data_IF_782362041542
#
_entry.id   IF_782362041542
#
_cell.length_a   1.000
_cell.length_b   1.000
_cell.length_c   1.000
_cell.angle_alpha   90.00
_cell.angle_beta   90.00
_cell.angle_gamma   90.00
#
_symmetry.space_group_name_H-M   'P 1'
#
loop_
_entity.id
_entity.type
_entity.pdbx_description
1 polymer ?
#
# COMPACT_ATOMS: atom_id res chain seq x y z
N UNK A 1 3.08 1.98 -10.05
CA UNK A 1 2.43 1.82 -8.42
C UNK A 1 3.61 1.48 -7.15
N UNK A 2 4.28 0.09 -7.75
CA UNK A 2 5.37 0.28 -6.99
C UNK A 2 6.19 0.91 -6.63
N UNK A 3 7.28 1.97 -7.60
CA UNK A 3 8.18 2.77 -6.87
C UNK A 3 7.45 3.98 -5.76
N UNK A 4 6.05 4.03 -6.15
CA UNK A 4 5.27 5.02 -5.38
C UNK A 4 5.05 4.70 -3.99
N UNK A 5 5.02 3.59 -3.91
CA UNK A 5 4.35 2.75 -2.22
C UNK A 5 6.07 2.72 -1.85
N UNK A 6 7.16 2.18 -2.45
CA UNK A 6 8.41 2.39 -1.86
C UNK A 6 8.37 4.12 -1.08
N UNK A 7 8.19 5.00 -2.09
CA UNK A 7 8.13 6.31 -1.72
C UNK A 7 7.48 6.90 -0.56
N UNK A 8 6.50 6.70 -0.62
CA UNK A 8 5.39 6.60 0.49
C UNK A 8 6.14 5.97 1.87
N UNK A 9 6.24 5.24 1.87
CA UNK A 9 6.67 4.00 2.93
C UNK A 9 8.37 4.81 3.42
N UNK A 10 9.09 4.97 2.74
CA UNK A 10 10.32 5.54 2.80
C UNK A 10 9.61 6.79 3.72
N UNK A 11 8.67 7.46 3.96
CA UNK A 11 8.07 9.10 4.31
C UNK A 11 7.27 8.34 5.45
N UNK A 12 6.35 7.96 5.42
CA UNK A 12 5.51 7.64 6.69
C UNK A 12 6.11 6.36 7.70
N UNK A 13 7.23 5.14 6.85
CA UNK A 13 7.58 4.49 7.71
C UNK A 13 8.20 4.62 9.30
N UNK A 14 9.14 5.92 8.87
CA UNK A 14 9.84 6.27 10.20
C UNK A 14 8.68 7.21 10.98
N UNK A 15 7.70 7.72 10.46
CA UNK A 15 6.97 8.59 11.35
C UNK A 15 5.86 7.83 11.91
N UNK A 16 5.44 6.63 11.42
CA UNK A 16 4.59 5.85 11.65
C UNK A 16 4.98 4.50 12.69
N UNK A 17 6.22 4.23 11.95
CA UNK A 17 6.50 2.34 12.42
C UNK A 17 7.52 3.23 13.66
N UNK A 18 8.29 3.84 13.43
CA UNK A 18 9.59 4.19 14.56
C UNK A 18 9.30 5.36 15.06
N UNK A 19 8.14 5.74 14.89
CA UNK A 19 7.17 6.97 15.90
C UNK A 19 6.27 6.04 16.73
N UNK A 20 5.22 6.44 15.98
CA UNK A 20 4.08 6.22 17.01
C UNK A 20 4.04 4.64 17.26
N UNK A 21 3.86 3.71 16.27
CA UNK A 21 4.27 2.58 16.93
C UNK A 21 5.10 1.76 17.65
N UNK A 22 6.32 2.14 17.41
CA UNK A 22 7.75 1.47 18.06
C UNK A 22 7.22 1.27 19.36
N UNK A 23 6.41 1.74 20.64
CA UNK A 23 6.17 1.11 21.59
C UNK A 23 5.27 -0.46 21.68
N UNK A 24 4.62 -0.25 20.50
CA UNK A 24 3.40 -1.53 20.09
C UNK A 24 4.03 -2.65 19.85
N UNK A 25 5.10 -2.35 18.66
CA UNK A 25 6.19 -2.87 18.55
C UNK A 25 6.58 -3.85 19.70
N UNK A 26 7.55 -2.82 20.49
CA UNK A 26 8.51 -3.60 21.40
C UNK A 26 7.46 -4.80 22.18
N UNK A 27 6.24 -4.00 22.78
CA UNK A 27 5.79 -5.21 23.23
C UNK A 27 4.84 -6.60 22.27
N UNK A 28 4.77 -6.37 21.35
CA UNK A 28 4.06 -7.67 20.45
C UNK A 28 5.34 -8.34 19.97
N UNK A 29 6.63 -7.80 20.02
CA UNK A 29 8.03 -8.90 19.44
C UNK A 29 7.70 -10.45 19.17
N UNK A 30 6.95 -11.24 20.04
CA UNK A 30 7.15 -12.15 19.38
C UNK A 30 6.19 -12.68 18.40
N UNK A 31 5.65 -11.70 17.77
CA UNK A 31 4.54 -11.72 16.71
C UNK A 31 5.28 -11.82 15.48
N UNK A 32 6.34 -10.95 15.79
CA UNK A 32 7.03 -10.65 14.03
C UNK A 32 8.36 -11.74 14.03
N UNK A 33 8.69 -11.36 12.77
CA UNK A 33 9.78 -12.34 12.17
C UNK A 33 11.43 -12.22 12.82
N UNK A 34 11.97 -12.59 13.06
CA UNK A 34 13.04 -12.62 13.89
C UNK A 34 13.89 -11.58 13.52
N UNK A 35 13.88 -11.51 12.03
CA UNK A 35 14.96 -10.52 11.22
C UNK A 35 14.49 -8.99 11.01
N UNK A 36 12.78 -8.76 11.91
CA UNK A 36 12.35 -7.43 12.27
C UNK A 36 12.98 -7.05 13.15
N UNK A 37 13.24 -7.89 14.26
CA UNK A 37 12.71 -7.61 15.82
C UNK A 37 14.87 -7.10 16.54
N UNK A 38 15.75 -8.21 15.68
CA UNK A 38 16.92 -7.81 15.82
C UNK A 38 17.60 -6.57 15.87
N UNK A 39 18.20 -5.98 15.91
CA UNK A 39 19.12 -4.59 15.97
C UNK A 39 20.10 -4.16 15.48
N UNK A 40 20.72 -4.12 14.51
CA UNK A 40 19.59 -3.56 13.11
C UNK A 40 18.81 -4.50 12.30
N UNK A 41 17.86 -4.37 12.21
CA UNK A 41 17.01 -4.97 11.01
C UNK A 41 17.55 -6.05 10.33
N UNK A 42 17.22 -7.18 10.16
CA UNK A 42 18.15 -7.92 8.66
C UNK A 42 16.92 -7.89 7.47
N UNK A 43 17.58 -6.82 7.00
CA UNK A 43 17.12 -6.19 5.19
C UNK A 43 17.03 -6.95 4.64
N UNK A 44 18.66 -7.33 4.33
CA UNK A 44 19.03 -8.67 3.27
C UNK A 44 17.54 -10.17 3.51
N UNK A 45 17.51 -10.90 4.65
CA UNK A 45 16.17 -11.47 4.92
C UNK A 45 15.03 -11.16 4.15
N UNK A 46 14.41 -9.87 4.41
CA UNK A 46 13.21 -9.41 4.48
C UNK A 46 12.99 -9.02 2.76
N UNK A 47 14.12 -8.34 2.70
CA UNK A 47 13.88 -7.75 0.84
C UNK A 47 13.31 -8.26 -0.14
N UNK A 48 14.04 -9.86 -0.45
CA UNK A 48 13.35 -10.69 -1.36
C UNK A 48 11.72 -10.87 -1.77
N UNK A 49 11.66 -11.45 0.03
CA UNK A 49 9.99 -11.30 -0.04
C UNK A 49 9.23 -9.97 -0.36
N UNK A 50 9.48 -8.84 -0.14
CA UNK A 50 9.23 -7.62 -0.17
C UNK A 50 8.86 -7.12 -1.54
N UNK A 51 9.94 -7.33 -2.48
CA UNK A 51 10.09 -6.97 -3.39
C UNK A 51 9.38 -7.78 -4.85
N UNK A 52 9.19 -9.14 -4.14
CA UNK A 52 8.22 -10.09 -5.04
C UNK A 52 6.40 -9.79 -4.39
N UNK A 53 6.54 -9.36 -3.40
CA UNK A 53 4.97 -9.39 -2.94
C UNK A 53 4.65 -8.13 -3.73
N UNK A 54 5.52 -6.81 -3.37
CA UNK A 54 5.02 -6.05 -4.52
C UNK A 54 4.67 -5.79 -5.50
N UNK A 55 5.71 -6.46 -6.34
CA UNK A 55 5.57 -6.31 -7.57
C UNK A 55 4.37 -6.82 -8.09
N UNK A 56 4.23 -8.46 -7.23
CA UNK A 56 3.17 -9.25 -7.54
C UNK A 56 1.42 -8.33 -7.59
N UNK A 57 1.55 -7.06 -6.33
CA UNK A 57 0.39 -6.57 -5.79
C UNK A 57 0.14 -5.29 -7.09
N UNK A 58 1.29 -4.99 -7.49
CA UNK A 58 1.80 -3.53 -8.45
C UNK A 58 1.13 -3.94 -10.05
N UNK A 59 1.43 -5.29 -10.23
CA UNK A 59 0.78 -6.14 -11.16
C UNK A 59 -0.86 -6.18 -11.75
N UNK A 60 -0.97 -6.80 -10.13
CA UNK A 60 -2.44 -7.15 -10.36
C UNK A 60 -3.16 -5.52 -10.31
N UNK A 61 -2.30 -4.38 -9.12
CA UNK A 61 -3.44 -2.96 -8.97
C UNK A 61 -3.66 -2.32 -10.53
N UNK A 62 -2.79 -2.83 -11.39
CA UNK A 62 -2.43 -1.69 -12.78
C UNK A 62 -3.52 -2.30 -13.81
N UNK A 63 -3.78 -3.92 -13.76
CA UNK A 63 -4.02 -4.58 -14.53
C UNK A 63 -5.76 -4.48 -14.21
N UNK A 64 -6.18 -4.48 -12.86
CA UNK A 64 -7.75 -4.00 -12.45
C UNK A 64 -7.74 -2.57 -12.87
N UNK A 65 -6.67 -1.57 -12.50
CA UNK A 65 -7.07 -0.23 -13.10
C UNK A 65 -7.59 -0.42 -14.56
N UNK A 66 -6.64 -1.09 -15.15
CA UNK A 66 -7.08 -1.31 -16.81
C UNK A 66 -8.36 -1.99 -17.15
N UNK A 67 -8.74 -2.77 -16.18
CA UNK A 67 -10.28 -3.03 -16.30
C UNK A 67 -11.42 -2.19 -16.24
N UNK A 68 -11.07 -1.42 -14.96
CA UNK A 68 -12.11 -1.15 -14.35
C UNK A 68 -12.00 0.78 -14.79
N UNK A 69 -10.96 1.22 -15.43
CA UNK A 69 -10.74 2.35 -15.54
C UNK A 69 -12.09 3.63 -16.09
N UNK A 70 -12.16 2.50 -17.42
CA UNK A 70 -13.46 3.02 -18.36
C UNK A 70 -15.10 3.57 -17.72
N UNK A 71 -15.15 2.66 -16.33
CA UNK A 71 -16.62 2.83 -15.72
C UNK A 71 -16.03 3.84 -14.36
N UNK A 72 -14.87 4.36 -14.30
CA UNK A 72 -14.66 5.45 -13.42
C UNK A 72 -14.19 6.93 -14.10
N UNK A 73 -15.84 7.97 -13.29
CA UNK A 73 -15.64 8.78 -13.56
C UNK A 73 -14.46 9.76 -13.61
N UNK A 74 -13.97 10.84 -14.31
CA UNK A 74 -12.82 11.53 -13.61
C UNK A 74 -11.58 11.44 -15.20
N UNK A 75 -10.57 11.85 -15.21
CA UNK A 75 -9.60 11.89 -16.19
C UNK A 75 -8.33 11.85 -15.36
N UNK A 76 -6.89 11.35 -15.80
CA UNK A 76 -5.59 10.96 -14.59
C UNK A 76 -5.73 10.90 -13.75
N UNK A 77 -4.87 11.93 -12.62
CA UNK A 77 -4.79 11.11 -11.70
C UNK A 77 -6.23 11.66 -10.21
N UNK A 78 -7.05 12.02 -10.73
CA UNK A 78 -8.25 12.03 -9.94
C UNK A 78 -9.29 10.47 -9.96
N UNK A 79 -9.14 9.74 -11.34
CA UNK A 79 -9.75 8.82 -11.42
C UNK A 79 -9.23 7.80 -11.05
N UNK A 80 -7.60 8.00 -10.97
CA UNK A 80 -6.79 7.15 -10.57
C UNK A 80 -7.09 6.95 -8.98
N UNK A 81 -6.82 7.87 -8.49
CA UNK A 81 -7.56 8.32 -7.06
C UNK A 81 -8.75 7.62 -6.59
N UNK A 82 -9.65 7.99 -7.19
CA UNK A 82 -10.86 7.24 -6.65
C UNK A 82 -11.12 5.45 -6.92
N UNK A 83 -10.08 5.09 -7.87
CA UNK A 83 -9.80 3.76 -8.04
C UNK A 83 -8.59 3.42 -6.68
N UNK A 84 -8.00 4.30 -6.07
CA UNK A 84 -7.16 3.67 -5.09
C UNK A 84 -7.70 3.94 -4.16
N UNK A 85 -8.74 5.08 -3.58
CA UNK A 85 -9.89 4.82 -2.68
C UNK A 85 -10.57 3.91 -2.61
N UNK A 86 -11.36 3.10 -3.78
CA UNK A 86 -11.79 1.81 -3.94
C UNK A 86 -11.07 0.90 -3.08
N UNK A 87 -9.99 0.22 -3.86
CA UNK A 87 -8.87 -0.65 -3.26
C UNK A 87 -8.43 -0.66 -2.05
N UNK A 88 -8.44 0.75 -1.87
CA UNK A 88 -7.68 1.10 -0.43
C UNK A 88 -8.95 1.00 1.08
N UNK A 89 -10.41 1.26 0.63
CA UNK A 89 -11.23 0.39 1.21
C UNK A 89 -11.49 -0.87 1.16
N UNK A 90 -11.32 -1.74 0.32
CA UNK A 90 -11.20 -3.38 0.41
C UNK A 90 -10.06 -3.78 1.40
N UNK A 91 -8.87 -3.03 1.05
CA UNK A 91 -7.88 -3.33 1.96
C UNK A 91 -7.81 -3.10 3.28
N UNK A 92 -8.60 -1.67 3.91
CA UNK A 92 -9.37 -1.89 5.21
C UNK A 92 -9.81 -2.38 5.79
N UNK A 93 -11.06 -2.74 4.77
CA UNK A 93 -12.21 -3.68 5.60
C UNK A 93 -11.64 -5.03 5.85
N UNK A 94 -10.53 -5.77 4.36
CA UNK A 94 -10.11 -7.03 4.91
C UNK A 94 -9.26 -7.02 6.18
N UNK A 95 -8.28 -5.93 6.53
CA UNK A 95 -7.84 -5.67 7.68
C UNK A 95 -8.59 -5.59 8.81
N UNK A 96 -9.36 -5.20 9.41
CA UNK A 96 -10.42 -4.59 10.02
C UNK A 96 -10.84 -6.15 10.25
N UNK A 97 -11.38 -7.51 9.40
CA UNK A 97 -11.80 -8.81 9.53
C UNK A 97 -10.81 -9.60 9.97
N UNK A 98 -9.53 -9.03 9.74
CA UNK A 98 -8.29 -9.55 11.06
C UNK A 98 -8.36 -9.73 12.23
N UNK A 99 -8.72 -8.10 12.57
CA UNK A 99 -8.20 -7.76 14.12
C UNK A 99 -8.68 -8.63 15.31
N UNK A 100 -10.34 -10.03 14.41
CA UNK A 100 -10.78 -10.95 15.13
C UNK A 100 -9.93 -12.22 15.39
N UNK A 101 -8.84 -12.20 14.58
CA UNK A 101 -8.02 -13.17 14.77
C UNK A 101 -6.89 -13.36 15.19
N UNK A 102 -6.07 -11.79 15.16
CA UNK A 102 -4.51 -11.47 15.89
C UNK A 102 -4.82 -10.57 17.00
N UNK A 103 -4.38 -11.25 17.68
CA UNK A 103 -4.11 -10.50 19.22
C UNK A 103 -2.98 -9.08 19.12
N UNK A 104 -2.95 -8.48 18.18
CA UNK A 104 -2.66 -7.09 18.06
C UNK A 104 -3.24 -5.89 18.84
N UNK A 105 -2.22 -4.58 19.42
CA UNK A 105 -2.78 -3.97 19.78
C UNK A 105 -3.76 -2.89 18.77
N UNK A 106 -5.02 -2.57 19.17
CA UNK A 106 -6.14 -2.14 17.87
C UNK A 106 -5.35 -0.40 17.83
N UNK A 107 -4.29 0.52 17.63
CA UNK A 107 -3.44 1.23 17.53
C UNK A 107 -2.69 0.85 16.50
N UNK A 108 -2.09 -0.44 16.35
CA UNK A 108 -1.40 -1.01 15.05
C UNK A 108 -2.42 -1.21 14.00
N UNK A 109 -3.53 -2.19 14.22
CA UNK A 109 -4.34 -1.89 13.17
C UNK A 109 -5.02 -0.52 12.45
N UNK A 110 -5.04 0.80 13.71
CA UNK A 110 -5.63 1.38 13.15
C UNK A 110 -5.09 2.47 12.30
N UNK A 111 -3.33 2.31 12.66
CA UNK A 111 -2.55 2.77 11.43
C UNK A 111 -2.18 2.19 10.73
N UNK A 112 -2.14 1.24 10.18
CA UNK A 112 -1.83 0.31 8.93
C UNK A 112 -3.05 0.36 8.21
N UNK A 113 -4.07 0.54 8.86
CA UNK A 113 -5.37 1.12 7.68
C UNK A 113 -5.98 2.56 7.36
N UNK A 114 -4.86 3.36 8.20
CA UNK A 114 -5.24 4.95 7.60
C UNK A 114 -3.51 4.83 6.54
N UNK A 115 -2.55 4.33 6.70
CA UNK A 115 -1.56 4.29 5.68
C UNK A 115 -1.78 3.44 4.85
N UNK A 116 -2.37 2.27 4.67
CA UNK A 116 -3.18 1.77 3.45
C UNK A 116 -4.00 2.71 2.36
N UNK A 117 -5.29 3.30 3.66
CA UNK A 117 -5.70 4.15 2.72
C UNK A 117 -5.05 5.21 1.78
N UNK A 118 -4.54 5.92 2.86
CA UNK A 118 -3.68 6.77 2.45
C UNK A 118 -2.37 6.78 0.75
N UNK A 119 -1.54 5.72 1.05
CA UNK A 119 -1.05 5.01 0.27
C UNK A 119 -1.85 4.48 -1.11
N UNK A 120 -3.30 3.55 -1.40
CA UNK A 120 -3.96 3.52 -2.31
C UNK A 120 -4.50 4.43 -3.23
N UNK A 121 -4.51 5.64 -2.13
CA UNK A 121 -5.36 6.91 -2.70
C UNK A 121 -3.88 7.54 -4.11
N UNK A 122 -2.65 7.57 -3.13
CA UNK A 122 -1.61 8.52 -3.76
C UNK A 122 -1.55 7.28 -5.27
N UNK A 123 -0.60 6.18 -4.70
CA UNK A 123 -0.33 5.36 -5.58
C UNK A 123 -1.58 5.06 -7.36
N UNK A 124 -2.52 4.92 -6.53
CA UNK A 124 -3.67 5.25 -7.86
C UNK A 124 -3.96 6.28 -8.39
N UNK A 125 -4.00 7.10 -7.78
CA UNK A 125 -3.54 8.59 -8.62
C UNK A 125 -2.64 8.64 -9.42
N UNK A 126 -1.28 8.27 -8.93
CA UNK A 126 -0.19 8.19 -10.06
C UNK A 126 -0.06 7.44 -11.20
N UNK A 127 -0.97 6.31 -10.57
CA UNK A 127 -1.31 5.05 -11.85
C UNK A 127 -2.22 5.47 -12.93
N UNK A 128 -3.29 6.24 -12.55
CA UNK A 128 -4.29 7.01 -13.44
C UNK A 128 -3.54 7.88 -14.12
N UNK A 129 -2.93 8.64 -14.19
CA UNK A 129 -2.14 9.93 -14.33
C UNK A 129 -1.02 9.44 -15.13
N UNK A 130 -0.11 8.33 -15.01
CA UNK A 130 0.74 7.58 -15.94
C UNK A 130 -0.01 6.87 -17.01
N UNK A 131 -1.12 5.94 -16.99
CA UNK A 131 -1.74 5.49 -17.97
C UNK A 131 -2.64 6.59 -18.29
N UNK A 132 -3.25 7.62 -18.38
CA UNK A 132 -3.13 8.12 -19.23
C UNK A 132 -2.58 9.33 -20.27
N UNK A 133 -1.89 9.31 -19.52
CA UNK A 133 -0.30 10.20 -20.49
C UNK A 133 0.24 8.58 -21.35
N UNK A 134 0.22 7.57 -21.28
CA UNK A 134 1.26 7.02 -22.11
C UNK A 134 0.12 5.98 -22.35
N UNK A 135 -0.58 5.35 -21.95
CA UNK A 135 -1.60 4.28 -22.44
C UNK A 135 -2.88 4.79 -22.74
N UNK A 136 -3.20 5.73 -23.63
CA UNK A 136 -4.23 6.44 -24.36
C UNK A 136 -3.95 6.26 -25.61
N UNK A 137 -5.51 5.69 -25.78
CA UNK A 137 -5.26 5.45 -27.36
C UNK A 137 -4.88 6.70 -28.26
N UNK A 138 -3.74 6.79 -29.24
CA UNK A 138 -3.40 7.57 -30.21
C UNK A 138 -4.56 7.88 -31.00
N UNK A 139 -5.27 8.70 -31.09
CA UNK A 139 -6.82 9.51 -31.60
C UNK A 139 -6.04 9.53 -33.32
N UNK A 140 -6.72 8.13 -33.98
CA UNK A 140 -6.29 8.01 -35.01
C UNK A 140 -6.79 9.34 -36.13
N UNK A 141 -5.60 10.04 -36.82
CA UNK A 141 -5.25 11.03 -37.31
C UNK A 141 -5.99 10.86 -38.40
#
# INVERSE_FOLDING_TARGET
FYVMTWVISFVTGPLIHNGVLAEAYIATSSFWRPALTQVPPDMAALMPRWVVTGLSLSFVMAGLYGYFRAAIAGSGFVRGAKFGLLMGLLVAATMASWTGFFNLPDKIWFWWICEALFSYVICGGVLGWVADRWCAPKASA
#
